data_IF_871559061440
#
_entry.id   IF_871559061440
#
_cell.length_a   1.000
_cell.length_b   1.000
_cell.length_c   1.000
_cell.angle_alpha   90.00
_cell.angle_beta   90.00
_cell.angle_gamma   90.00
#
_symmetry.space_group_name_H-M   'P 1'
#
loop_
_entity.id
_entity.type
_entity.pdbx_description
1 polymer ?
#
# COMPACT_ATOMS: atom_id res chain seq x y z
N UNK A 1 22.24 -3.96 -0.90
CA UNK A 1 21.31 -2.52 0.30
C UNK A 1 20.34 -2.87 0.43
N UNK A 2 19.10 -2.85 -0.02
CA UNK A 2 17.72 -3.10 0.04
C UNK A 2 17.39 -4.65 0.25
N UNK A 3 17.63 -5.51 -0.31
CA UNK A 3 18.06 -6.86 0.21
C UNK A 3 18.51 -7.54 1.27
N UNK A 4 18.77 -6.61 2.53
CA UNK A 4 19.60 -6.62 3.59
C UNK A 4 17.98 -6.48 4.66
N UNK A 5 17.04 -5.77 4.03
CA UNK A 5 15.91 -5.10 5.02
C UNK A 5 15.02 -6.02 5.34
N UNK A 6 14.36 -6.25 6.23
CA UNK A 6 13.64 -7.14 6.41
C UNK A 6 12.12 -7.15 5.24
N UNK A 7 11.79 -5.84 5.11
CA UNK A 7 10.81 -5.21 3.68
C UNK A 7 10.83 -3.92 3.67
N UNK A 8 10.23 -3.54 2.35
CA UNK A 8 10.76 -2.37 1.74
C UNK A 8 9.56 -1.84 1.71
N UNK A 9 8.78 -0.43 1.75
CA UNK A 9 7.92 -0.06 1.12
C UNK A 9 8.13 1.28 0.17
N UNK A 10 7.91 1.12 -0.76
CA UNK A 10 8.46 2.14 -2.23
C UNK A 10 6.53 2.65 -2.14
N UNK A 11 7.41 3.85 -2.67
CA UNK A 11 6.49 5.15 -2.57
C UNK A 11 6.96 6.40 -3.62
N UNK A 12 5.28 7.01 -4.22
CA UNK A 12 5.10 8.27 -5.10
C UNK A 12 6.07 9.14 -4.34
N UNK A 13 6.86 9.41 -4.59
CA UNK A 13 7.88 10.84 -3.99
C UNK A 13 8.23 11.82 -5.04
N UNK A 14 8.13 11.43 -6.09
CA UNK A 14 9.33 12.60 -7.44
C UNK A 14 7.79 13.73 -7.52
N UNK A 15 8.54 14.96 -6.75
CA UNK A 15 7.68 15.97 -7.07
C UNK A 15 7.97 16.38 -8.68
N UNK A 16 6.61 16.24 -9.87
CA UNK A 16 6.70 16.83 -10.94
C UNK A 16 6.88 15.59 -11.60
N UNK A 17 7.64 14.56 -11.34
CA UNK A 17 7.88 13.73 -12.44
C UNK A 17 6.37 12.88 -12.82
N UNK A 18 6.09 12.46 -12.01
CA UNK A 18 4.54 11.68 -11.80
C UNK A 18 3.40 12.76 -12.60
N UNK A 19 3.44 13.99 -12.75
CA UNK A 19 2.59 15.07 -13.27
C UNK A 19 2.77 15.49 -14.86
N UNK A 20 1.33 15.30 -15.46
CA UNK A 20 1.69 15.49 -16.60
C UNK A 20 1.40 14.35 -17.70
N UNK A 21 2.09 13.30 -17.09
CA UNK A 21 2.23 11.87 -17.87
C UNK A 21 0.73 11.31 -17.79
N UNK A 22 0.92 10.50 -18.83
CA UNK A 22 -0.85 9.45 -18.61
C UNK A 22 -0.29 8.55 -17.70
N UNK A 23 -1.76 7.84 -17.42
CA UNK A 23 -1.84 6.47 -16.83
C UNK A 23 -1.08 5.73 -16.88
N UNK A 24 -1.05 5.03 -17.90
CA UNK A 24 -0.40 3.73 -18.60
C UNK A 24 1.07 4.24 -18.03
N UNK A 25 1.72 5.12 -18.31
CA UNK A 25 2.91 5.54 -18.27
C UNK A 25 3.54 5.21 -16.48
N UNK A 26 2.27 5.41 -15.71
CA UNK A 26 2.20 6.16 -14.50
C UNK A 26 2.40 4.45 -13.90
N UNK A 27 1.00 3.99 -14.30
CA UNK A 27 0.95 2.38 -13.88
C UNK A 27 2.17 1.29 -13.81
N UNK A 28 2.68 1.86 -15.46
CA UNK A 28 3.87 0.89 -15.43
C UNK A 28 5.28 0.88 -14.60
N UNK A 29 5.08 2.45 -14.15
CA UNK A 29 6.01 2.49 -12.97
C UNK A 29 6.15 1.98 -11.73
N UNK A 30 4.96 1.95 -11.44
CA UNK A 30 4.05 1.10 -10.41
C UNK A 30 4.49 -0.52 -10.28
N UNK A 31 4.09 -1.23 -11.10
CA UNK A 31 4.12 -2.46 -11.74
C UNK A 31 5.72 -2.73 -12.03
N UNK A 32 6.58 -2.02 -12.09
CA UNK A 32 7.88 -2.32 -12.12
C UNK A 32 8.54 -2.04 -10.55
N UNK A 33 7.93 -0.94 -10.05
CA UNK A 33 8.19 -0.99 -8.40
C UNK A 33 8.01 -2.28 -7.58
N UNK A 34 6.95 -2.89 -8.26
CA UNK A 34 5.87 -3.70 -7.16
C UNK A 34 6.87 -4.81 -7.76
N UNK A 35 7.46 -5.29 -8.68
CA UNK A 35 8.16 -6.49 -9.56
C UNK A 35 9.76 -6.32 -8.95
N UNK A 36 10.38 -5.76 -7.99
CA UNK A 36 11.43 -5.71 -7.41
C UNK A 36 11.31 -6.36 -6.51
N UNK A 37 11.86 -7.77 -6.72
CA UNK A 37 12.27 -8.76 -5.24
C UNK A 37 12.28 -7.81 -3.58
N UNK A 38 12.64 -7.11 -3.50
CA UNK A 38 12.75 -6.21 -2.03
C UNK A 38 11.40 -5.37 -1.74
N UNK A 39 10.72 -5.37 -2.76
CA UNK A 39 9.28 -4.41 -2.50
C UNK A 39 8.28 -4.87 -1.75
N UNK A 40 8.30 -4.88 -0.73
CA UNK A 40 6.74 -5.31 -0.09
C UNK A 40 5.68 -4.64 -0.17
N UNK A 41 5.96 -3.31 0.56
CA UNK A 41 4.25 -2.66 0.33
C UNK A 41 4.81 -1.97 -0.71
N UNK A 42 3.40 -1.05 -1.15
CA UNK A 42 2.87 -0.21 -2.23
C UNK A 42 2.21 0.77 -1.40
N UNK A 43 3.41 2.27 -0.87
CA UNK A 43 2.64 3.20 -0.56
C UNK A 43 2.53 4.41 -1.29
N UNK A 44 1.34 4.75 -0.41
CA UNK A 44 0.20 5.84 -0.79
C UNK A 44 0.39 6.26 -2.41
N UNK A 45 -0.61 5.09 -3.42
CA UNK A 45 0.34 4.83 -4.72
C UNK A 45 -0.57 6.23 -5.74
N UNK A 46 -1.35 6.95 -5.08
CA UNK A 46 -2.18 7.73 -6.06
C UNK A 46 -1.26 9.19 -5.96
N UNK A 47 -0.49 9.58 -4.68
CA UNK A 47 0.16 10.63 -4.53
C UNK A 47 -0.76 11.61 -3.94
N UNK A 48 -2.12 11.14 -3.88
CA UNK A 48 -2.83 12.52 -3.30
C UNK A 48 -2.78 13.29 -2.52
N UNK A 49 -3.20 14.55 -2.16
CA UNK A 49 -2.81 15.33 -1.02
C UNK A 49 -4.45 15.99 -1.09
N UNK A 50 -5.21 15.69 -0.09
CA UNK A 50 -6.71 16.16 -0.25
C UNK A 50 -6.84 17.66 0.44
N UNK A 51 -7.74 18.29 -0.33
CA UNK A 51 -8.01 19.67 -0.75
C UNK A 51 -6.56 20.32 -1.46
N UNK A 52 -5.37 19.86 -1.62
CA UNK A 52 -4.58 20.47 -2.41
C UNK A 52 -3.85 20.13 -3.64
N UNK A 53 -4.00 18.49 -3.72
CA UNK A 53 -3.48 18.01 -5.19
C UNK A 53 -4.32 16.74 -5.01
N UNK A 54 -4.53 17.10 -6.42
CA UNK A 54 -4.95 15.18 -6.98
C UNK A 54 -4.27 14.37 -7.33
N UNK A 55 -4.62 12.99 -7.05
CA UNK A 55 -4.03 12.28 -7.54
C UNK A 55 -3.45 11.58 -8.69
N UNK A 56 -2.10 11.34 -8.74
CA UNK A 56 -2.03 10.85 -10.52
C UNK A 56 -2.61 10.09 -10.78
N UNK A 57 -2.90 10.08 -12.12
CA UNK A 57 -3.43 8.71 -13.02
C UNK A 57 -2.81 7.89 -12.90
N UNK A 58 -3.31 6.86 -12.53
CA UNK A 58 -3.03 5.66 -12.37
C UNK A 58 -4.37 4.13 -12.59
N UNK A 59 -3.87 3.53 -12.92
CA UNK A 59 -4.92 2.16 -13.03
C UNK A 59 -4.48 1.31 -11.43
N UNK A 60 -5.29 1.73 -10.64
CA UNK A 60 -5.02 0.98 -9.21
C UNK A 60 -5.63 -0.59 -9.13
N UNK A 61 -6.72 -0.81 -10.32
CA UNK A 61 -7.10 -2.20 -10.87
C UNK A 61 -6.36 -2.88 -11.07
N UNK A 62 -5.23 -2.30 -12.00
CA UNK A 62 -3.93 -2.96 -12.85
C UNK A 62 -3.18 -3.38 -11.63
N UNK A 63 -2.76 -2.43 -10.67
CA UNK A 63 -1.59 -2.37 -9.85
C UNK A 63 -2.28 -3.74 -8.96
N UNK A 64 -3.67 -3.69 -8.17
CA UNK A 64 -4.06 -4.69 -7.29
C UNK A 64 -4.25 -5.59 -8.08
N UNK A 65 -4.57 -6.55 -8.94
CA UNK A 65 -4.58 -7.31 -9.88
C UNK A 65 -3.08 -8.16 -10.07
N UNK A 66 -2.33 -7.38 -10.04
CA UNK A 66 -0.79 -7.79 -10.46
C UNK A 66 0.04 -7.94 -9.27
N UNK A 67 -0.75 -7.39 -7.80
CA UNK A 67 -0.04 -7.96 -6.70
C UNK A 67 -0.70 -8.76 -6.20
N UNK A 68 -1.57 -9.49 -6.75
CA UNK A 68 -2.80 -10.07 -6.32
C UNK A 68 -1.97 -11.68 -7.02
N UNK A 69 -1.65 -11.57 -8.54
CA UNK A 69 -0.54 -12.86 -8.86
C UNK A 69 0.43 -12.53 -8.50
N UNK A 70 1.58 -12.01 -8.22
CA UNK A 70 2.92 -11.93 -7.18
C UNK A 70 2.18 -12.53 -5.83
N UNK A 71 1.37 -12.39 -5.18
CA UNK A 71 0.86 -13.33 -3.76
C UNK A 71 0.43 -14.74 -4.25
N UNK A 72 0.33 -15.31 -5.40
CA UNK A 72 -0.75 -16.26 -5.44
C UNK A 72 1.06 -17.38 -5.76
N UNK A 73 2.05 -16.70 -6.04
CA UNK A 73 3.10 -17.19 -6.48
C UNK A 73 4.34 -17.21 -4.85
N UNK A 74 3.39 -16.59 -4.28
CA UNK A 74 4.29 -16.76 -2.86
C UNK A 74 4.64 -15.35 -2.60
N UNK A 75 5.15 -14.24 -3.40
CA UNK A 75 5.88 -13.34 -3.23
C UNK A 75 5.26 -12.26 -2.37
N UNK A 76 5.12 -11.74 -1.25
CA UNK A 76 4.19 -10.90 -0.51
C UNK A 76 4.15 -9.36 -0.98
N UNK A 77 3.03 -8.70 -1.58
CA UNK A 77 3.10 -7.41 -1.67
C UNK A 77 1.46 -6.92 -1.10
N UNK A 78 1.89 -6.47 -0.42
CA UNK A 78 0.68 -5.72 -0.05
C UNK A 78 0.66 -4.08 -0.31
N UNK A 79 -0.42 -3.63 -0.06
CA UNK A 79 -0.76 -2.09 -0.33
C UNK A 79 -0.96 -1.05 0.92
N UNK A 80 -0.24 -0.26 1.05
CA UNK A 80 -0.47 0.87 2.10
C UNK A 80 -1.89 1.15 2.34
N UNK A 81 -2.92 1.57 3.15
CA UNK A 81 -3.57 2.39 3.28
C UNK A 81 -3.21 3.36 4.24
N UNK A 82 -2.21 4.57 3.28
CA UNK A 82 -1.82 6.22 4.37
C UNK A 82 -2.98 5.90 5.06
N UNK A 83 -2.83 6.41 6.46
CA UNK A 83 -3.78 6.98 7.36
C UNK A 83 -3.55 8.90 7.67
N UNK A 84 -3.05 9.57 7.42
CA UNK A 84 -2.35 10.68 7.65
C UNK A 84 -4.10 11.35 6.89
N UNK A 85 -4.69 12.12 7.20
CA UNK A 85 -5.90 12.48 7.38
C UNK A 85 -6.19 13.65 5.89
N UNK A 86 -4.71 14.07 5.24
CA UNK A 86 -4.32 14.54 4.48
C UNK A 86 -4.51 13.51 2.97
N UNK A 87 -4.42 12.78 3.45
CA UNK A 87 -3.97 11.59 2.19
C UNK A 87 -5.29 10.19 1.92
N UNK A 88 -5.90 9.74 2.84
CA UNK A 88 -6.23 8.38 3.12
C UNK A 88 -6.64 7.69 1.87
N UNK A 89 -5.09 7.60 1.14
CA UNK A 89 -4.75 7.16 0.70
C UNK A 89 -3.96 5.48 0.51
N UNK A 90 -4.56 4.01 0.57
CA UNK A 90 -5.74 3.74 -0.84
C UNK A 90 -7.30 4.59 -0.36
N UNK A 91 -8.08 4.79 -1.42
CA UNK A 91 -9.35 5.26 -1.15
C UNK A 91 -10.08 4.00 -0.68
N UNK A 92 -11.28 4.36 0.18
CA UNK A 92 -11.75 2.90 0.85
C UNK A 92 -12.78 1.79 -0.26
N UNK A 93 -12.63 2.59 -1.30
CA UNK A 93 -13.21 1.52 -2.17
C UNK A 93 -12.32 0.75 -3.46
N UNK A 94 -11.09 1.00 -3.69
CA UNK A 94 -9.88 -0.13 -3.66
C UNK A 94 -9.38 -0.61 -2.74
N UNK A 95 -9.48 -0.10 -1.28
CA UNK A 95 -9.67 -1.30 0.04
C UNK A 95 -10.59 -2.50 -0.01
N UNK A 96 -12.24 -2.30 -0.93
CA UNK A 96 -12.88 -3.44 -0.83
C UNK A 96 -12.00 -4.54 -2.02
N UNK A 97 -11.91 -3.59 -2.80
CA UNK A 97 -11.30 -4.81 -4.02
C UNK A 97 -9.75 -5.68 -3.75
N UNK A 98 -8.69 -4.17 -2.71
CA UNK A 98 -7.96 -5.17 -2.35
C UNK A 98 -8.18 -7.24 -1.72
N UNK A 99 -8.99 -6.19 -0.27
CA UNK A 99 -9.43 -7.90 0.06
C UNK A 99 -10.36 -8.55 -1.00
N UNK A 100 -11.00 -8.38 -2.39
CA UNK A 100 -11.74 -9.24 -3.15
C UNK A 100 -10.69 -9.95 -3.55
N UNK A 101 -9.17 -9.57 -4.07
CA UNK A 101 -8.46 -10.00 -4.76
C UNK A 101 -7.40 -10.39 -3.39
N UNK A 102 -7.52 -10.99 -2.31
CA UNK A 102 -6.77 -11.36 -1.47
C UNK A 102 -5.10 -10.32 -1.11
N UNK A 103 -5.22 -9.45 -1.41
CA UNK A 103 -4.20 -8.87 -1.44
C UNK A 103 -4.22 -7.99 0.32
N UNK A 104 -3.23 -7.74 0.79
CA UNK A 104 -3.13 -7.73 2.24
C UNK A 104 -2.95 -5.92 1.93
N UNK A 105 -3.60 -5.42 3.18
CA UNK A 105 -3.43 -3.93 3.45
C UNK A 105 -2.62 -3.70 4.35
N UNK A 106 -1.62 -2.52 4.25
CA UNK A 106 -0.62 -2.32 5.47
C UNK A 106 -1.15 -0.64 5.89
N UNK A 107 -2.01 -0.58 7.33
CA UNK A 107 -2.28 1.01 7.44
C UNK A 107 -1.55 1.56 8.50
N UNK A 108 -0.88 2.79 7.65
CA UNK A 108 -0.08 3.61 7.82
C UNK A 108 -0.33 4.53 8.07
N UNK A 109 0.36 5.92 9.83
CA UNK A 109 0.07 6.99 9.53
C UNK A 109 0.78 7.76 8.76
N UNK A 110 1.80 7.77 8.04
CA UNK A 110 2.89 8.59 7.34
C UNK A 110 3.22 9.89 8.46
N UNK A 111 3.66 9.46 9.66
CA UNK A 111 3.77 10.27 10.35
C UNK A 111 4.81 11.07 10.74
N UNK A 112 4.97 12.22 10.39
CA UNK A 112 5.89 13.39 10.76
C UNK A 112 6.57 13.90 11.79
N UNK A 113 5.42 13.61 12.88
CA UNK A 113 5.54 14.02 14.19
C UNK A 113 4.85 12.98 15.31
N UNK A 114 5.08 13.22 16.64
CA UNK A 114 4.78 12.34 17.47
C UNK A 114 3.18 12.59 17.83
N UNK A 115 2.52 13.62 17.52
CA UNK A 115 0.97 13.41 17.38
C UNK A 115 0.46 12.95 16.11
N UNK A 116 1.21 13.05 15.21
CA UNK A 116 0.72 12.15 14.02
C UNK A 116 0.62 10.98 13.82
N UNK A 117 1.19 9.91 15.24
CA UNK A 117 1.29 8.82 15.34
C UNK A 117 -0.36 8.11 15.47
N UNK A 118 -1.28 9.31 16.27
CA UNK A 118 -2.60 9.46 16.33
C UNK A 118 -3.63 9.30 15.46
N UNK A 119 -3.16 9.49 13.94
CA UNK A 119 -3.53 9.33 12.91
C UNK A 119 -3.83 7.84 12.03
N UNK A 120 -3.66 7.10 12.77
CA UNK A 120 -3.94 5.59 12.81
C UNK A 120 -5.47 5.41 13.17
N UNK A 121 -6.13 6.15 13.66
CA UNK A 121 -7.25 6.19 14.08
C UNK A 121 -8.14 6.34 12.42
N UNK A 122 -7.94 7.37 11.32
CA UNK A 122 -8.46 7.33 10.27
C UNK A 122 -8.44 6.50 8.90
N UNK A 123 -6.89 5.90 9.14
CA UNK A 123 -6.89 4.60 8.90
C UNK A 123 -7.52 3.41 8.91
N UNK A 124 -7.86 3.16 10.04
CA UNK A 124 -8.73 2.28 10.68
C UNK A 124 -9.99 2.44 10.19
N UNK A 125 -10.39 3.85 10.11
CA UNK A 125 -12.15 3.60 9.90
C UNK A 125 -12.67 3.76 8.44
N UNK A 126 -11.15 4.21 7.48
CA UNK A 126 -11.52 4.04 5.90
C UNK A 126 -10.95 2.33 5.47
N UNK A 127 -10.63 2.19 6.27
CA UNK A 127 -10.43 0.13 6.50
C UNK A 127 -11.68 -0.42 6.60
N UNK A 128 -12.23 -0.04 7.54
CA UNK A 128 -13.89 -0.51 8.18
C UNK A 128 -14.73 -0.24 6.83
N UNK A 129 -14.79 1.14 6.49
CA UNK A 129 -15.44 1.56 5.61
C UNK A 129 -15.37 0.90 4.11
N UNK A 130 -13.99 0.06 3.59
CA UNK A 130 -13.78 -0.53 2.76
C UNK A 130 -13.64 -1.88 3.08
N UNK A 131 -14.74 -2.64 4.16
CA UNK A 131 -14.79 -3.84 4.49
C UNK A 131 -14.11 -4.83 4.92
N UNK A 132 -12.66 -4.01 5.17
CA UNK A 132 -11.40 -4.70 5.59
C UNK A 132 -11.88 -5.17 7.43
N UNK A 133 -11.59 -6.10 7.28
CA UNK A 133 -11.34 -6.73 8.73
C UNK A 133 -10.18 -7.53 9.09
N UNK A 134 -9.75 -7.89 10.45
CA UNK A 134 -8.84 -7.74 11.23
C UNK A 134 -7.45 -8.74 10.22
N UNK A 135 -8.24 -10.04 9.21
CA UNK A 135 -7.12 -11.45 8.52
C UNK A 135 -6.92 -10.36 6.90
N UNK A 136 -7.46 -8.87 6.69
CA UNK A 136 -7.22 -8.10 5.62
C UNK A 136 -6.03 -7.43 5.82
N UNK A 137 -5.65 -6.88 6.99
CA UNK A 137 -4.29 -5.99 7.34
C UNK A 137 -3.32 -6.66 8.01
N UNK A 138 -2.17 -6.48 7.95
CA UNK A 138 -1.47 -6.99 8.62
C UNK A 138 -0.16 -6.48 9.68
N UNK A 139 -0.90 -4.92 10.22
CA UNK A 139 -0.55 -4.69 11.26
C UNK A 139 -1.43 -5.54 12.43
N UNK A 140 -1.93 -6.23 12.18
CA UNK A 140 -3.39 -7.11 13.29
C UNK A 140 -2.04 -8.22 13.86
N UNK A 141 -1.34 -8.54 12.86
CA UNK A 141 -0.93 -9.82 13.09
C UNK A 141 0.38 -9.58 14.43
N UNK A 142 0.65 -10.75 15.16
CA UNK A 142 1.87 -10.30 16.18
C UNK A 142 3.10 -10.02 15.50
N UNK A 143 4.18 -9.61 16.21
CA UNK A 143 6.03 -9.44 15.67
C UNK A 143 6.45 -10.93 14.95
N UNK A 144 6.03 -11.71 15.93
CA UNK A 144 6.48 -13.45 15.03
C UNK A 144 5.63 -13.59 13.99
N UNK A 145 4.35 -13.70 13.79
CA UNK A 145 3.35 -14.03 12.42
C UNK A 145 4.01 -13.20 11.63
N UNK A 146 4.23 -11.68 11.46
CA UNK A 146 4.37 -11.06 10.98
C UNK A 146 5.96 -10.98 9.82
N UNK A 147 6.90 -11.32 10.99
CA UNK A 147 8.07 -11.95 10.77
C UNK A 147 8.24 -13.27 10.00
N UNK A 148 7.28 -14.20 10.01
CA UNK A 148 6.82 -15.38 9.11
C UNK A 148 6.23 -15.07 8.21
N UNK A 149 5.65 -14.27 7.94
CA UNK A 149 5.11 -13.81 6.50
C UNK A 149 6.46 -13.30 5.48
N UNK A 150 7.36 -12.28 6.24
CA UNK A 150 8.08 -11.37 5.49
C UNK A 150 8.76 -12.56 5.25
N UNK A 151 9.58 -13.66 5.54
CA UNK A 151 10.35 -15.00 4.93
C UNK A 151 9.60 -15.76 4.26
N UNK A 152 8.32 -15.56 3.69
CA UNK A 152 7.34 -17.00 3.35
C UNK A 152 7.14 -18.26 3.66
N UNK A 153 7.02 -18.03 5.41
CA UNK A 153 7.35 -19.05 6.22
C UNK A 153 6.38 -19.63 6.33
N UNK A 154 5.02 -19.55 5.97
CA UNK A 154 3.70 -19.89 6.02
C UNK A 154 3.24 -21.20 5.81
N UNK A 155 3.26 -22.12 6.62
CA UNK A 155 2.88 -23.38 6.48
C UNK A 155 1.65 -23.61 7.04
#
# INVERSE_FOLDING_TARGET
MLNELDYVVASVHALGRWRGRDEQTNTEELLQAIDHPATTVLGHPTGRILQGRDGYEVDLMAVLDHMAEHNAEGRLKAMELNASPYRLDLDWRHCKRAKELGVPVVVNPDAHSVRGLADMAYGVMTARRGWLGPDDVLNTLSGEAMAARLRGDEG
#
